data_IF_579759445796
#
_entry.id   IF_579759445796
#
_cell.length_a   1.000
_cell.length_b   1.000
_cell.length_c   1.000
_cell.angle_alpha   90.00
_cell.angle_beta   90.00
_cell.angle_gamma   90.00
#
_symmetry.space_group_name_H-M   'P 1'
#
loop_
_entity.id
_entity.type
_entity.pdbx_description
1 polymer ?
#
# COMPACT_ATOMS: atom_id res chain seq x y z
N UNK A 1 -21.73 -7.95 -6.77
CA UNK A 1 -21.21 -8.62 -5.88
C UNK A 1 -19.92 -7.91 -5.52
N UNK A 2 -19.34 -7.25 -4.50
CA UNK A 2 -18.33 -6.88 -4.17
C UNK A 2 -17.47 -7.58 -3.65
N UNK A 3 -16.96 -7.90 -4.50
CA UNK A 3 -15.49 -8.48 -4.39
C UNK A 3 -13.84 -7.99 -5.37
N UNK A 4 -13.51 -6.97 -4.84
CA UNK A 4 -12.23 -6.47 -5.12
C UNK A 4 -11.60 -5.90 -4.76
N UNK A 5 -11.89 -5.13 -3.32
CA UNK A 5 -10.81 -4.22 -2.87
C UNK A 5 -9.91 -4.59 -1.67
N UNK A 6 -9.88 -6.06 -1.37
CA UNK A 6 -9.33 -6.05 0.00
C UNK A 6 -8.62 -7.84 -0.59
N UNK A 7 -8.66 -8.66 -1.70
CA UNK A 7 -7.69 -9.43 -1.89
C UNK A 7 -6.32 -9.29 -2.17
N UNK A 8 -6.02 -8.30 -1.34
CA UNK A 8 -4.29 -8.26 -1.81
C UNK A 8 -3.79 -8.28 -0.08
N UNK A 9 -4.76 -7.22 0.63
CA UNK A 9 -4.61 -7.63 2.38
C UNK A 9 -3.75 -9.08 3.17
N UNK A 10 -4.29 -10.48 2.60
CA UNK A 10 -3.43 -11.71 3.38
C UNK A 10 -1.58 -11.47 2.59
N UNK A 11 -1.91 -10.86 1.55
CA UNK A 11 -0.53 -11.18 1.04
C UNK A 11 0.43 -9.93 1.57
N UNK A 12 -0.06 -8.92 2.07
CA UNK A 12 0.88 -7.68 2.48
C UNK A 12 1.74 -8.30 3.81
N UNK A 13 1.44 -8.86 4.80
CA UNK A 13 2.90 -9.37 6.02
C UNK A 13 3.82 -10.16 5.24
N UNK A 14 3.57 -11.05 4.15
CA UNK A 14 4.53 -12.01 3.72
C UNK A 14 5.58 -11.05 2.36
N UNK A 15 4.71 -10.15 1.87
CA UNK A 15 5.50 -8.99 1.65
C UNK A 15 6.79 -8.22 1.86
N UNK A 16 6.27 -7.65 3.14
CA UNK A 16 6.70 -6.98 3.90
C UNK A 16 7.67 -7.13 4.76
N UNK A 17 7.32 -8.62 4.82
CA UNK A 17 8.68 -9.58 5.64
C UNK A 17 10.03 -9.81 5.11
N UNK A 18 9.61 -9.75 3.99
CA UNK A 18 10.79 -10.55 2.67
C UNK A 18 11.11 -8.96 1.95
N UNK A 19 10.67 -8.16 1.92
CA UNK A 19 10.78 -6.91 1.01
C UNK A 19 12.47 -6.62 1.58
N UNK A 20 13.34 -6.59 0.86
CA UNK A 20 15.09 -6.48 1.10
C UNK A 20 15.03 -5.09 0.73
N UNK A 21 14.59 -4.54 0.20
CA UNK A 21 14.63 -2.47 -0.12
C UNK A 21 13.08 -1.64 0.20
N UNK A 22 13.03 -0.98 0.34
CA UNK A 22 12.09 0.33 0.40
C UNK A 22 12.34 1.44 -1.55
N UNK A 23 11.68 1.05 -2.38
CA UNK A 23 11.68 1.12 -3.57
C UNK A 23 11.17 3.09 -3.88
N UNK A 24 10.09 3.02 -3.05
CA UNK A 24 9.41 4.56 -3.42
C UNK A 24 9.89 5.40 -1.72
N UNK A 25 10.00 6.67 -1.54
CA UNK A 25 9.96 7.72 -0.40
C UNK A 25 9.80 9.27 -0.82
N UNK A 26 8.49 9.19 -0.11
CA UNK A 26 7.66 10.30 -0.33
C UNK A 26 7.56 11.57 1.24
N UNK A 27 8.33 12.19 1.06
CA UNK A 27 8.02 13.09 2.32
C UNK A 27 7.43 14.17 2.17
N UNK A 28 6.00 15.26 3.05
CA UNK A 28 5.23 16.26 2.50
C UNK A 28 4.54 16.64 4.20
N UNK A 29 4.28 17.87 3.86
CA UNK A 29 3.49 18.44 4.98
C UNK A 29 1.70 18.34 4.43
N UNK A 30 1.23 17.72 4.99
CA UNK A 30 0.04 17.62 4.97
C UNK A 30 -1.31 17.90 5.85
N UNK A 31 -2.22 18.80 6.16
CA UNK A 31 -3.32 18.32 7.07
C UNK A 31 -4.12 17.49 7.55
N UNK A 32 -3.97 17.30 8.48
CA UNK A 32 -4.61 15.91 9.40
C UNK A 32 -5.64 16.53 10.11
N UNK A 33 -6.45 15.20 10.98
CA UNK A 33 -7.80 15.24 11.35
C UNK A 33 -9.15 16.14 11.02
N UNK A 34 -10.04 16.73 12.11
CA UNK A 34 -10.57 17.49 11.56
C UNK A 34 -10.27 18.53 11.74
N UNK A 35 -11.55 19.67 11.26
CA UNK A 35 -10.94 21.22 10.74
C UNK A 35 -11.48 21.52 12.45
N UNK A 36 -10.98 22.63 12.49
CA UNK A 36 -10.86 23.20 13.78
C UNK A 36 -12.39 24.14 13.72
N UNK A 37 -13.20 23.44 14.57
CA UNK A 37 -14.64 24.52 14.83
C UNK A 37 -14.12 25.90 14.73
N UNK A 38 -13.37 26.95 15.19
CA UNK A 38 -13.53 27.80 14.88
C UNK A 38 -12.61 28.87 14.23
N UNK A 39 -11.96 28.14 13.30
CA UNK A 39 -11.16 29.30 12.30
C UNK A 39 -11.50 28.15 10.57
N UNK A 40 -11.96 26.69 11.52
CA UNK A 40 -11.91 25.98 9.51
C UNK A 40 -10.76 25.56 9.37
N UNK A 41 -9.33 25.20 9.99
CA UNK A 41 -7.74 25.10 10.07
C UNK A 41 -7.98 24.31 10.30
N UNK A 42 -6.83 23.33 9.20
CA UNK A 42 -6.25 21.97 10.06
C UNK A 42 -4.77 22.30 10.79
N UNK A 43 -4.78 20.99 11.42
CA UNK A 43 -3.60 20.89 11.57
C UNK A 43 -2.70 20.07 10.70
N UNK A 44 -1.35 21.21 10.69
CA UNK A 44 -0.52 20.38 9.44
C UNK A 44 0.66 19.37 10.06
N UNK A 45 0.92 18.44 9.38
CA UNK A 45 1.95 17.51 10.32
C UNK A 45 2.93 17.12 8.86
N UNK A 46 4.26 16.65 9.46
CA UNK A 46 5.34 16.21 8.28
C UNK A 46 4.73 14.57 8.35
N UNK A 47 4.24 14.12 7.00
CA UNK A 47 4.06 13.00 6.94
C UNK A 47 5.16 12.39 6.07
N UNK A 48 5.78 11.03 5.88
CA UNK A 48 6.41 9.93 5.04
C UNK A 48 5.63 9.01 4.62
N UNK A 49 5.45 8.72 3.51
CA UNK A 49 4.82 7.66 2.89
C UNK A 49 6.21 6.75 2.25
N UNK A 50 6.30 5.19 2.41
CA UNK A 50 7.27 4.32 2.13
C UNK A 50 6.55 3.42 0.92
N UNK A 51 7.13 3.21 -0.76
CA UNK A 51 6.36 2.15 -1.24
C UNK A 51 7.27 0.87 -1.23
N UNK A 52 6.81 -0.24 -0.95
CA UNK A 52 7.25 -1.33 -1.14
C UNK A 52 6.80 -1.95 -1.90
N UNK A 53 7.62 -2.25 -3.25
CA UNK A 53 7.12 -3.32 -4.62
C UNK A 53 7.91 -4.73 -4.58
N UNK A 54 6.59 -5.27 -4.99
CA UNK A 54 6.96 -6.74 -5.18
C UNK A 54 6.19 -7.48 -6.68
N UNK A 55 6.44 -8.20 -6.73
CA UNK A 55 6.18 -8.75 -8.11
C UNK A 55 5.51 -10.34 -7.75
N UNK A 56 4.38 -10.64 -8.54
CA UNK A 56 3.72 -12.31 -7.88
C UNK A 56 4.58 -13.06 -8.79
N UNK A 57 4.96 -14.40 -8.57
CA UNK A 57 5.18 -15.93 -9.34
C UNK A 57 3.44 -15.97 -10.44
N UNK A 58 4.08 -16.47 -11.37
CA UNK A 58 2.81 -17.03 -12.62
C UNK A 58 3.43 -16.74 -13.78
N UNK A 59 2.38 -16.78 -14.59
CA UNK A 59 2.26 -17.00 -16.27
C UNK A 59 1.58 -15.44 -16.27
N UNK A 60 1.86 -14.66 -15.44
CA UNK A 60 0.87 -13.30 -15.43
C UNK A 60 1.63 -12.50 -14.40
N UNK A 61 2.32 -12.67 -14.28
CA UNK A 61 3.14 -11.44 -13.29
C UNK A 61 2.69 -9.94 -12.95
N UNK A 62 2.06 -9.62 -11.75
CA UNK A 62 1.48 -8.17 -11.21
C UNK A 62 2.40 -7.82 -10.58
N UNK A 63 2.71 -6.74 -11.10
CA UNK A 63 3.40 -5.69 -9.64
C UNK A 63 2.28 -4.81 -8.77
N UNK A 64 2.77 -5.19 -7.07
CA UNK A 64 2.20 -5.04 -6.55
C UNK A 64 2.56 -3.62 -5.35
N UNK A 65 2.38 -2.78 -5.04
CA UNK A 65 2.72 -1.84 -4.26
C UNK A 65 1.68 -1.64 -3.10
N UNK A 66 2.71 -1.56 -2.13
CA UNK A 66 2.38 -1.17 -0.62
C UNK A 66 3.12 -0.04 -0.40
N UNK A 67 1.82 0.76 0.23
CA UNK A 67 2.23 2.15 1.05
C UNK A 67 2.30 2.05 2.49
N UNK A 68 3.39 2.05 3.15
CA UNK A 68 3.36 2.47 5.00
C UNK A 68 3.52 3.46 4.75
N UNK A 69 2.93 4.45 5.87
CA UNK A 69 2.70 5.68 6.24
C UNK A 69 3.04 6.09 7.77
N UNK A 70 4.10 7.57 8.21
CA UNK A 70 4.12 7.87 9.34
C UNK A 70 3.45 8.98 9.27
N UNK A 71 2.88 9.49 10.39
CA UNK A 71 2.55 10.83 10.34
C UNK A 71 2.98 11.40 11.96
N UNK A 72 3.66 12.54 11.83
CA UNK A 72 4.35 13.21 12.33
C UNK A 72 5.48 12.32 13.15
N UNK A 73 5.48 11.90 14.73
CA UNK A 73 6.20 11.38 15.28
C UNK A 73 5.63 9.98 15.58
N UNK A 74 4.47 9.36 14.95
CA UNK A 74 3.94 8.29 15.17
C UNK A 74 4.25 7.08 14.90
N UNK A 75 3.66 5.97 14.81
CA UNK A 75 3.93 4.64 14.50
C UNK A 75 3.76 4.90 12.74
N UNK A 76 4.71 3.95 12.21
CA UNK A 76 4.44 3.67 10.71
C UNK A 76 3.22 2.56 10.70
N UNK A 77 2.05 2.97 10.10
CA UNK A 77 0.92 1.76 9.55
C UNK A 77 1.34 1.56 8.11
N UNK A 78 -0.05 0.58 7.93
CA UNK A 78 -0.64 0.23 6.72
C UNK A 78 -1.20 1.09 6.14
N UNK A 79 -0.95 1.36 4.77
CA UNK A 79 -1.92 2.37 4.22
C UNK A 79 -2.74 2.37 3.05
N UNK A 80 -1.68 1.82 2.24
CA UNK A 80 -2.57 0.66 0.62
C UNK A 80 -1.75 -0.68 0.58
N UNK A 81 -2.41 -1.32 -0.36
CA UNK A 81 -2.22 -2.08 -0.96
C UNK A 81 -2.55 -1.78 -2.50
N UNK A 82 -2.01 -2.24 -3.93
CA UNK A 82 -2.56 -2.25 -4.92
C UNK A 82 -1.56 -2.33 -5.83
N UNK A 83 -2.36 -3.10 -7.06
CA UNK A 83 -1.65 -3.38 -8.28
C UNK A 83 -1.31 -2.36 -8.83
N UNK A 84 0.37 -1.98 -9.69
CA UNK A 84 0.54 -0.67 -10.54
C UNK A 84 0.07 -0.70 -11.47
N UNK A 85 -1.14 -1.74 -12.46
CA UNK A 85 -1.50 -2.04 -13.11
C UNK A 85 -2.95 -1.81 -14.01
N UNK A 86 -3.36 -1.31 -14.35
CA UNK A 86 -4.88 -0.81 -14.77
C UNK A 86 -5.63 -2.89 -14.65
N UNK A 87 -6.56 -2.95 -14.30
CA UNK A 87 -6.98 -4.24 -14.16
C UNK A 87 -8.27 -4.82 -15.32
N UNK A 88 -8.10 -5.68 -15.94
CA UNK A 88 -9.79 -5.91 -16.62
C UNK A 88 -10.57 -6.17 -15.94
N UNK A 89 -11.60 -6.40 -16.30
CA UNK A 89 -12.77 -7.08 -15.62
C UNK A 89 -12.31 -9.00 -16.28
N UNK A 90 -12.39 -9.67 -14.69
CA UNK A 90 -12.41 -11.03 -14.59
C UNK A 90 -11.07 -11.41 -14.19
N UNK A 91 -9.89 -10.45 -14.67
CA UNK A 91 -8.48 -10.69 -13.12
C UNK A 91 -8.76 -11.24 -11.93
N UNK A 92 -8.38 -12.58 -11.75
CA UNK A 92 -8.74 -13.23 -10.22
C UNK A 92 -7.60 -13.33 -9.53
N UNK A 93 -7.07 -12.02 -8.77
CA UNK A 93 -6.72 -12.13 -7.88
C UNK A 93 -6.19 -13.25 -6.69
N UNK A 94 -7.32 -13.91 -6.53
CA UNK A 94 -7.61 -15.22 -5.55
C UNK A 94 -6.25 -16.06 -6.24
N UNK A 95 -5.97 -16.52 -7.10
CA UNK A 95 -5.04 -17.38 -7.46
C UNK A 95 -3.71 -17.25 -7.72
N UNK A 96 -3.01 -15.89 -7.79
CA UNK A 96 -2.13 -15.57 -7.99
C UNK A 96 -1.32 -14.96 -6.17
N UNK A 97 -2.28 -14.59 -5.55
CA UNK A 97 -1.72 -14.52 -4.27
C UNK A 97 -1.71 -15.87 -3.26
N UNK A 98 -1.81 -16.95 -3.81
CA UNK A 98 -1.39 -18.20 -3.53
C UNK A 98 -0.58 -18.84 -3.60
N UNK A 99 -0.23 -18.48 -4.86
CA UNK A 99 1.03 -19.36 -5.55
C UNK A 99 2.57 -18.95 -5.20
N UNK A 100 2.52 -18.29 -3.89
CA UNK A 100 3.64 -17.81 -3.28
C UNK A 100 4.18 -16.64 -4.53
N UNK A 101 5.10 -15.66 -3.83
CA UNK A 101 5.34 -14.58 -3.89
C UNK A 101 7.14 -14.31 -4.33
N UNK A 102 7.47 -13.74 -5.49
CA UNK A 102 8.80 -13.92 -6.25
C UNK A 102 9.42 -12.96 -5.59
N UNK A 103 10.11 -12.93 -4.52
CA UNK A 103 11.43 -12.37 -3.81
C UNK A 103 12.50 -12.16 -4.75
N UNK A 104 12.77 -11.26 -5.49
CA UNK A 104 14.28 -10.72 -5.84
C UNK A 104 15.23 -10.69 -4.69
#
# INVERSE_FOLDING_TARGET
MLKLKFSLLPAVPHILRNAGTIQEYRHTREPVGQKRFSDGSREMREIEYWGVIAITKGEKPIRIKIILRRVGNGNIIFWSVMPTVKLKDGDSYLHLASQGIAEE
#
